data_IF_103895903839
#
_entry.id   IF_103895903839
#
_cell.length_a   1.000
_cell.length_b   1.000
_cell.length_c   1.000
_cell.angle_alpha   90.00
_cell.angle_beta   90.00
_cell.angle_gamma   90.00
#
_symmetry.space_group_name_H-M   'P 1'
#
loop_
_entity.id
_entity.type
_entity.pdbx_description
1 polymer ?
#
# COMPACT_ATOMS: atom_id res chain seq x y z
N UNK A 1 -23.23 -9.58 -0.06
CA UNK A 1 -22.61 -9.08 -1.18
C UNK A 1 -21.88 -7.88 -1.34
N UNK A 2 -20.65 -7.43 -0.62
CA UNK A 2 -20.02 -6.35 -0.81
C UNK A 2 -19.64 -5.54 -2.34
N UNK A 3 -20.10 -4.85 -2.55
CA UNK A 3 -19.96 -4.40 -4.10
C UNK A 3 -18.50 -3.91 -4.42
N UNK A 4 -18.14 -4.46 -5.13
CA UNK A 4 -16.22 -4.16 -5.26
C UNK A 4 -16.17 -2.90 -6.16
N UNK A 5 -17.12 -2.06 -6.69
CA UNK A 5 -17.07 -1.24 -7.01
C UNK A 5 -16.61 -0.11 -5.75
N UNK A 6 -17.57 -0.35 -4.95
CA UNK A 6 -17.59 0.51 -3.28
C UNK A 6 -16.41 0.31 -2.85
N UNK A 7 -15.70 -0.73 -2.97
CA UNK A 7 -14.96 -1.05 -1.77
C UNK A 7 -13.62 -0.32 -2.81
N UNK A 8 -13.40 -0.30 -4.02
CA UNK A 8 -12.24 0.62 -4.23
C UNK A 8 -12.25 2.05 -4.17
N UNK A 9 -13.56 2.74 -4.16
CA UNK A 9 -14.30 4.14 -4.20
C UNK A 9 -13.93 4.29 -3.09
N UNK A 10 -14.14 3.33 -1.64
CA UNK A 10 -13.91 3.42 -0.92
C UNK A 10 -12.29 3.84 -0.11
N UNK A 11 -11.73 3.49 -0.66
CA UNK A 11 -10.65 3.21 -0.20
C UNK A 11 -10.00 4.76 -1.43
N UNK A 12 -10.36 5.00 -2.67
CA UNK A 12 -10.15 6.09 -2.98
C UNK A 12 -10.53 7.29 -2.32
N UNK A 13 -11.85 6.81 -1.85
CA UNK A 13 -12.05 8.49 -0.66
C UNK A 13 -11.24 8.55 -0.13
N UNK A 14 -11.24 7.64 1.15
CA UNK A 14 -9.78 7.70 2.31
C UNK A 14 -8.60 8.15 1.93
N UNK A 15 -8.08 8.34 0.60
CA UNK A 15 -7.14 8.89 0.13
C UNK A 15 -7.46 9.99 0.23
N UNK A 16 -8.28 10.73 -0.44
CA UNK A 16 -9.12 12.14 -0.95
C UNK A 16 -8.56 12.55 1.02
N UNK A 17 -9.45 12.23 1.55
CA UNK A 17 -9.60 12.95 2.96
C UNK A 17 -8.83 12.71 3.63
N UNK A 18 -7.33 12.00 3.74
CA UNK A 18 -6.35 12.19 4.99
C UNK A 18 -5.42 11.85 4.48
N UNK A 19 -4.65 11.88 2.54
CA UNK A 19 -3.66 12.21 1.93
C UNK A 19 -3.15 13.65 2.34
N UNK A 20 -1.63 14.33 2.70
CA UNK A 20 -1.76 15.79 2.95
C UNK A 20 -1.16 16.42 1.44
N UNK A 21 -1.99 16.68 0.34
CA UNK A 21 -1.22 16.71 -0.41
C UNK A 21 -0.30 18.05 -0.88
N UNK A 22 -0.39 18.93 -0.13
CA UNK A 22 0.12 20.18 0.03
C UNK A 22 0.44 20.29 1.63
N UNK A 23 1.00 18.89 2.43
CA UNK A 23 1.43 19.01 3.91
C UNK A 23 3.30 18.74 3.10
N UNK A 24 3.84 18.86 4.05
CA UNK A 24 5.30 18.58 4.02
C UNK A 24 5.83 17.31 3.77
N UNK A 25 6.90 16.79 3.57
CA UNK A 25 6.95 15.42 2.99
C UNK A 25 6.81 14.41 4.20
N UNK A 26 7.73 15.05 5.35
CA UNK A 26 7.40 14.17 6.39
C UNK A 26 5.87 14.18 6.90
N UNK A 27 5.04 14.49 7.05
CA UNK A 27 3.62 14.56 7.25
C UNK A 27 2.84 13.96 5.27
N UNK A 28 3.41 13.77 4.53
CA UNK A 28 3.51 13.00 3.67
C UNK A 28 3.57 11.35 3.21
N UNK A 29 5.26 11.64 4.19
CA UNK A 29 5.24 10.01 4.48
C UNK A 29 4.65 9.16 5.50
N UNK A 30 4.29 10.08 6.78
CA UNK A 30 3.44 10.04 7.72
C UNK A 30 2.14 8.90 7.28
N UNK A 31 1.44 9.77 6.99
CA UNK A 31 0.19 9.77 5.95
C UNK A 31 0.16 8.67 5.06
N UNK A 32 0.99 8.91 4.63
CA UNK A 32 0.94 7.54 3.07
C UNK A 32 1.10 6.29 3.40
N UNK A 33 2.06 6.28 4.35
CA UNK A 33 2.27 4.78 4.95
C UNK A 33 1.19 4.12 5.96
N UNK A 34 0.34 4.83 6.15
CA UNK A 34 -0.63 4.53 7.04
C UNK A 34 -1.91 4.23 6.33
N UNK A 35 -1.78 5.02 4.96
CA UNK A 35 -3.25 4.42 4.06
C UNK A 35 -2.34 3.45 3.79
N UNK A 36 -1.21 3.23 3.08
CA UNK A 36 -0.87 1.92 2.55
C UNK A 36 -1.34 0.62 4.24
N UNK A 37 -0.76 0.59 4.92
CA UNK A 37 -0.65 -0.20 6.13
C UNK A 37 -1.80 -0.67 6.41
N UNK A 38 -2.86 0.18 6.04
CA UNK A 38 -4.36 -0.08 6.31
C UNK A 38 -5.01 -1.06 5.19
N UNK A 39 -4.35 -0.80 4.21
CA UNK A 39 -5.20 -1.27 3.10
C UNK A 39 -4.47 -3.10 2.75
N UNK A 40 -2.86 -2.75 3.70
CA UNK A 40 -2.38 -4.36 3.68
C UNK A 40 -3.05 -5.04 4.86
N UNK A 41 -3.69 -4.60 5.76
CA UNK A 41 -3.87 -5.12 6.71
C UNK A 41 -5.10 -5.33 6.82
N UNK A 42 -5.92 -5.22 5.88
CA UNK A 42 -7.23 -5.36 4.75
C UNK A 42 -7.44 -6.55 3.79
N UNK A 43 -6.27 -6.51 3.26
CA UNK A 43 -5.63 -7.58 1.85
C UNK A 43 -5.38 -8.70 2.83
N UNK A 44 -4.56 -8.85 4.47
CA UNK A 44 -4.08 -9.99 4.75
C UNK A 44 -5.21 -10.49 5.43
N UNK A 45 -6.48 -9.73 6.03
CA UNK A 45 -7.54 -10.76 6.95
C UNK A 45 -8.42 -11.24 5.58
N UNK A 46 -8.97 -10.67 4.81
CA UNK A 46 -9.62 -11.45 3.84
C UNK A 46 -8.65 -12.60 2.73
N UNK A 47 -7.49 -12.95 2.88
CA UNK A 47 -6.88 -13.87 2.87
C UNK A 47 -6.69 -15.41 3.95
N UNK A 48 -7.49 -14.82 5.21
CA UNK A 48 -7.16 -15.66 6.24
C UNK A 48 -8.30 -16.25 5.86
N UNK A 49 -8.62 -17.84 6.74
CA UNK A 49 -10.06 -18.35 6.09
C UNK A 49 -10.53 -17.99 7.40
N UNK A 50 -10.09 -17.74 8.57
CA UNK A 50 -11.10 -17.12 10.61
C UNK A 50 -9.73 -16.35 10.78
N UNK A 51 -10.35 -15.03 9.91
CA UNK A 51 -9.52 -13.98 10.77
C UNK A 51 -9.57 -13.58 12.00
N UNK A 52 -11.06 -14.02 12.48
CA UNK A 52 -11.38 -13.79 14.06
C UNK A 52 -10.37 -14.42 15.20
N UNK A 53 -10.05 -15.59 14.34
CA UNK A 53 -9.02 -16.10 15.50
C UNK A 53 -7.60 -15.23 16.07
N UNK A 54 -7.27 -14.20 14.93
CA UNK A 54 -6.48 -13.32 15.26
C UNK A 54 -6.84 -12.16 16.34
N UNK A 55 -8.23 -12.16 16.65
CA UNK A 55 -8.84 -11.03 17.78
C UNK A 55 -8.84 -11.30 19.28
N UNK A 56 -7.47 -12.37 19.33
CA UNK A 56 -7.51 -12.64 20.89
C UNK A 56 -7.68 -11.51 21.78
N UNK A 57 -7.77 -12.28 23.41
CA UNK A 57 -7.65 -11.06 24.23
C UNK A 57 -7.48 -9.37 24.13
N UNK A 58 -6.13 -9.42 23.52
CA UNK A 58 -5.11 -8.35 23.19
C UNK A 58 -5.42 -8.06 21.89
N UNK A 59 -5.95 -8.90 21.04
CA UNK A 59 -5.29 -9.24 19.68
C UNK A 59 -4.12 -9.43 19.41
N UNK A 60 -3.92 -9.59 18.24
CA UNK A 60 -2.26 -10.30 17.81
C UNK A 60 -1.65 -8.94 17.12
N UNK A 61 -0.72 -8.34 17.42
CA UNK A 61 0.19 -7.64 17.07
C UNK A 61 1.35 -8.08 16.09
N UNK A 62 0.97 -7.41 14.80
CA UNK A 62 1.50 -7.32 13.47
C UNK A 62 2.75 -6.11 13.12
N UNK A 63 3.93 -6.68 13.49
CA UNK A 63 4.21 -5.24 12.55
C UNK A 63 4.23 -4.92 10.67
N UNK A 64 4.33 -4.08 10.49
CA UNK A 64 3.74 -3.44 8.64
C UNK A 64 4.53 -4.68 8.21
N UNK A 65 5.96 -4.69 8.44
CA UNK A 65 7.34 -5.56 7.50
C UNK A 65 6.75 -6.76 7.24
N UNK A 66 6.31 -7.59 8.78
CA UNK A 66 5.67 -8.97 8.59
C UNK A 66 4.11 -9.26 7.68
N UNK A 67 3.58 -8.14 7.84
CA UNK A 67 2.04 -7.98 7.18
C UNK A 67 2.44 -8.08 5.77
N UNK A 68 3.51 -7.14 5.45
CA UNK A 68 3.61 -7.21 3.70
C UNK A 68 4.41 -8.65 3.05
N UNK A 69 5.64 -9.29 3.74
CA UNK A 69 5.86 -10.55 3.75
C UNK A 69 5.21 -11.62 3.84
N UNK A 70 4.01 -11.41 4.48
CA UNK A 70 3.05 -13.02 4.81
C UNK A 70 2.19 -12.87 3.21
N UNK A 71 1.32 -11.47 2.94
CA UNK A 71 0.45 -11.32 2.00
C UNK A 71 1.63 -11.69 0.24
N UNK A 72 2.26 -11.19 0.60
CA UNK A 72 3.37 -11.26 -0.58
C UNK A 72 3.50 -13.01 -1.06
N UNK A 73 3.83 -13.60 -0.09
CA UNK A 73 3.56 -14.84 0.39
C UNK A 73 2.67 -16.03 -0.21
N UNK A 74 1.38 -15.05 0.33
CA UNK A 74 0.26 -15.84 0.01
C UNK A 74 -0.46 -15.47 -1.15
N UNK A 75 -0.79 -14.02 -1.90
CA UNK A 75 -1.06 -13.93 -2.89
C UNK A 75 -0.86 -14.17 -3.97
N UNK A 76 -1.57 -15.27 -4.45
CA UNK A 76 -0.97 -15.81 -5.88
C UNK A 76 -0.23 -14.76 -6.90
N UNK A 77 -1.37 -13.94 -6.88
CA UNK A 77 -0.85 -12.74 -8.20
C UNK A 77 0.62 -11.69 -7.96
N UNK A 78 1.17 -12.28 -6.63
CA UNK A 78 2.47 -11.42 -5.95
C UNK A 78 3.41 -11.41 -7.69
N UNK A 79 3.44 -12.75 -8.02
CA UNK A 79 4.49 -12.79 -9.11
C UNK A 79 4.20 -11.93 -10.70
N UNK A 80 3.27 -11.36 -10.41
CA UNK A 80 2.48 -10.83 -11.54
C UNK A 80 3.21 -9.31 -11.93
N UNK A 81 3.14 -8.44 -9.80
CA UNK A 81 3.01 -7.36 -9.65
C UNK A 81 4.20 -7.40 -8.79
N UNK A 82 5.48 -7.59 -8.73
CA UNK A 82 6.36 -8.32 -8.20
C UNK A 82 6.94 -6.81 -7.28
N UNK A 83 7.05 -5.52 -8.27
CA UNK A 83 7.64 -4.16 -7.15
C UNK A 83 7.07 -3.47 -6.52
N UNK A 84 5.26 -4.04 -6.22
CA UNK A 84 4.81 -3.08 -5.10
C UNK A 84 5.36 -3.48 -4.01
N UNK A 85 5.50 -4.63 -3.77
CA UNK A 85 6.24 -5.31 -2.40
C UNK A 85 7.34 -4.88 -2.00
N UNK A 86 8.18 -4.85 -2.81
CA UNK A 86 9.54 -4.05 -2.70
C UNK A 86 9.64 -2.65 -2.95
N UNK A 87 8.43 -1.56 -3.21
CA UNK A 87 8.31 -0.46 -2.51
C UNK A 87 7.65 -0.39 -1.46
N UNK A 88 6.39 -1.10 -1.20
CA UNK A 88 5.93 -1.38 0.29
C UNK A 88 6.97 -1.06 1.33
N UNK A 89 7.65 -2.46 1.26
CA UNK A 89 9.23 -2.77 2.02
C UNK A 89 10.07 -1.09 1.91
N UNK A 90 10.34 -0.64 0.82
CA UNK A 90 11.16 0.31 1.05
C UNK A 90 10.01 1.64 1.78
N UNK A 91 8.82 1.93 1.72
CA UNK A 91 7.92 3.14 2.22
C UNK A 91 8.26 3.02 4.01
N UNK A 92 7.96 1.62 4.04
CA UNK A 92 8.08 0.70 5.60
C UNK A 92 9.15 1.27 5.96
N UNK A 93 10.47 1.34 5.34
CA UNK A 93 11.88 1.76 5.81
C UNK A 93 11.96 2.91 6.01
N UNK A 94 11.37 4.06 4.85
CA UNK A 94 11.52 5.41 5.19
C UNK A 94 10.44 5.57 6.76
N UNK A 95 9.46 5.16 6.65
CA UNK A 95 8.51 5.76 7.92
C UNK A 95 9.73 4.92 8.79
N UNK A 96 10.16 3.69 9.35
CA UNK A 96 10.43 3.11 10.28
C UNK A 96 12.06 4.49 10.95
N UNK A 97 12.32 5.05 9.55
CA UNK A 97 13.68 5.70 10.06
C UNK A 97 13.03 7.43 10.32
N UNK A 98 12.25 7.88 9.70
CA UNK A 98 11.12 8.66 10.71
C UNK A 98 10.98 8.63 12.28
N UNK A 99 10.42 7.16 12.35
CA UNK A 99 10.28 6.92 13.59
C UNK A 99 11.21 6.98 14.76
N UNK A 100 12.32 6.68 14.55
CA UNK A 100 13.55 6.43 15.30
C UNK A 100 14.55 7.74 15.20
N UNK A 101 14.18 8.99 14.80
CA UNK A 101 14.91 10.00 14.61
C UNK A 101 14.43 11.65 14.40
N UNK A 102 14.59 12.08 15.29
CA UNK A 102 13.91 13.75 15.59
C UNK A 102 14.25 14.35 14.33
N UNK A 103 15.46 14.37 13.70
CA UNK A 103 15.81 15.02 12.74
C UNK A 103 16.68 14.10 11.97
N UNK A 104 15.77 13.45 10.72
CA UNK A 104 16.45 12.25 10.16
C UNK A 104 16.77 12.88 8.50
N UNK A 105 18.42 12.80 8.45
CA UNK A 105 18.91 13.16 7.42
C UNK A 105 18.53 12.15 6.26
N UNK A 106 18.10 12.90 5.00
CA UNK A 106 18.23 12.02 3.77
C UNK A 106 16.84 11.54 4.27
N UNK A 107 15.96 11.74 4.31
CA UNK A 107 14.25 11.63 3.69
C UNK A 107 14.88 11.61 2.57
N UNK A 108 14.54 12.75 2.09
CA UNK A 108 14.42 13.52 0.34
C UNK A 108 14.90 12.19 -0.44
N UNK A 109 16.31 11.93 -0.37
CA UNK A 109 17.21 11.15 -1.07
C UNK A 109 16.45 9.58 -0.84
N UNK A 110 15.40 9.14 0.20
CA UNK A 110 14.96 8.20 0.50
C UNK A 110 13.93 7.73 0.08
N UNK A 111 12.85 8.86 -0.52
CA UNK A 111 11.80 9.49 -0.90
C UNK A 111 12.14 9.21 -2.20
N UNK A 112 13.20 9.61 -2.95
CA UNK A 112 13.44 9.96 -4.52
C UNK A 112 13.89 8.59 -4.73
N UNK A 113 14.79 7.63 -3.91
CA UNK A 113 14.79 6.03 -4.49
C UNK A 113 13.68 5.63 -4.55
N UNK A 114 12.96 5.43 -3.43
CA UNK A 114 11.10 5.24 -3.84
C UNK A 114 10.97 5.66 -5.26
N UNK A 115 10.52 6.81 -5.45
CA UNK A 115 9.62 7.70 -6.65
C UNK A 115 11.01 6.87 -7.78
N UNK A 116 12.46 7.25 -7.85
CA UNK A 116 12.85 6.44 -8.83
C UNK A 116 12.81 4.73 -9.17
N UNK A 117 12.52 4.01 -8.14
CA UNK A 117 12.20 2.66 -8.10
C UNK A 117 10.65 3.10 -8.83
N UNK A 118 9.58 3.37 -8.13
CA UNK A 118 8.35 2.83 -9.13
C UNK A 118 8.21 2.79 -10.06
N UNK A 119 9.04 4.41 -10.39
CA UNK A 119 8.89 4.59 -11.81
C UNK A 119 9.34 4.19 -13.28
N UNK A 120 11.12 3.26 -12.27
CA UNK A 120 11.41 2.65 -13.54
C UNK A 120 11.12 0.95 -13.66
N UNK A 121 10.21 0.35 -12.29
CA UNK A 121 9.10 -0.76 -12.20
C UNK A 121 7.88 -0.80 -13.31
N UNK A 122 7.03 0.66 -13.27
CA UNK A 122 5.99 0.86 -14.01
C UNK A 122 5.97 2.45 -14.18
N UNK A 123 6.59 2.29 -16.03
CA UNK A 123 6.45 3.02 -17.02
C UNK A 123 5.20 3.90 -17.06
N UNK A 124 4.25 3.39 -16.81
CA UNK A 124 2.57 3.78 -17.00
C UNK A 124 2.33 4.60 -15.90
N UNK A 125 3.20 4.71 -15.05
CA UNK A 125 3.04 5.83 -13.80
C UNK A 125 4.00 6.99 -14.54
N UNK A 126 4.55 6.83 -14.81
CA UNK A 126 5.84 8.05 -15.45
C UNK A 126 4.54 8.85 -16.49
N UNK A 127 4.15 7.85 -17.69
CA UNK A 127 3.38 8.24 -18.81
C UNK A 127 2.20 8.81 -18.35
N UNK A 128 1.41 8.64 -17.62
CA UNK A 128 -0.05 9.07 -16.81
C UNK A 128 -0.13 10.75 -16.34
N UNK A 129 1.83 10.39 -14.91
CA UNK A 129 2.25 12.08 -14.47
C UNK A 129 2.25 12.94 -15.65
N UNK A 130 2.87 12.83 -16.72
CA UNK A 130 3.17 13.66 -17.42
C UNK A 130 1.86 13.82 -18.07
N UNK A 131 0.69 12.79 -18.74
CA UNK A 131 -0.22 13.35 -19.49
C UNK A 131 -1.24 14.28 -18.25
N UNK A 132 -1.27 14.14 -17.11
CA UNK A 132 -2.13 14.92 -16.04
C UNK A 132 -1.22 16.45 -15.67
N UNK A 133 -0.18 16.58 -16.26
CA UNK A 133 0.30 18.05 -15.97
C UNK A 133 1.12 17.98 -14.37
N UNK A 134 0.99 17.01 -14.02
CA UNK A 134 1.26 16.60 -12.36
C UNK A 134 2.77 17.79 -12.44
N UNK A 135 2.32 18.84 -10.93
CA UNK A 135 3.39 19.43 -10.94
C UNK A 135 4.78 19.02 -10.44
N UNK A 136 6.18 19.19 -11.03
CA UNK A 136 7.28 18.70 -10.31
C UNK A 136 6.97 19.07 -8.74
N UNK A 137 7.60 17.74 -8.52
CA UNK A 137 7.47 18.18 -6.65
C UNK A 137 6.13 16.94 -5.74
N UNK A 138 5.49 16.72 -6.89
CA UNK A 138 4.20 15.88 -6.37
C UNK A 138 4.82 14.07 -6.97
N UNK A 139 5.94 13.88 -7.18
CA UNK A 139 5.91 12.81 -7.58
C UNK A 139 5.98 11.86 -6.58
N UNK A 140 6.29 11.77 -5.46
CA UNK A 140 5.68 11.11 -4.22
C UNK A 140 4.38 10.67 -3.73
N UNK A 141 3.00 11.37 -4.32
CA UNK A 141 2.25 11.86 -4.42
C UNK A 141 1.56 10.40 -5.48
N UNK A 142 1.80 10.72 -6.14
CA UNK A 142 1.66 9.81 -7.23
C UNK A 142 2.01 8.57 -7.02
N UNK A 143 3.05 8.13 -6.86
CA UNK A 143 3.57 6.86 -5.99
C UNK A 143 2.60 6.24 -4.90
N UNK A 144 2.28 7.09 -4.24
CA UNK A 144 1.36 6.49 -3.36
C UNK A 144 0.07 6.39 -3.75
N UNK A 145 0.01 7.04 -4.44
CA UNK A 145 -1.38 6.99 -5.36
C UNK A 145 -1.44 5.07 -5.97
N UNK A 146 -0.48 5.52 -7.33
CA UNK A 146 -0.10 4.20 -7.57
C UNK A 146 -0.05 2.94 -6.68
N UNK A 147 0.51 3.31 -5.73
CA UNK A 147 0.89 1.83 -4.57
C UNK A 147 -0.61 1.59 -4.23
N UNK A 148 -1.40 2.12 -3.61
CA UNK A 148 -2.71 1.87 -3.59
C UNK A 148 -3.69 1.63 -3.96
N UNK A 149 -3.45 2.19 -5.13
CA UNK A 149 -4.33 1.43 -6.84
C UNK A 149 -4.18 0.29 -6.85
N UNK A 150 -2.94 -0.07 -7.03
CA UNK A 150 -2.41 -1.42 -7.14
C UNK A 150 -2.64 -2.46 -5.92
N UNK A 151 -2.94 -2.22 -4.71
CA UNK A 151 -2.92 -2.83 -3.64
C UNK A 151 -4.56 -3.32 -3.72
N UNK A 152 -5.18 -2.03 -3.75
CA UNK A 152 -6.54 -1.80 -4.14
C UNK A 152 -7.41 -2.84 -5.00
N UNK A 153 -6.97 -2.83 -6.19
CA UNK A 153 -6.97 -3.89 -7.54
C UNK A 153 -6.95 -5.33 -6.69
N UNK A 154 -6.27 -5.67 -6.20
CA UNK A 154 -6.13 -7.05 -5.36
C UNK A 154 -7.38 -7.93 -4.98
N UNK A 155 -8.40 -6.45 -3.91
CA UNK A 155 -9.27 -6.69 -2.96
C UNK A 155 -10.36 -8.02 -3.97
N UNK A 156 -10.80 -7.56 -5.28
CA UNK A 156 -11.88 -7.92 -5.83
C UNK A 156 -11.22 -9.53 -6.36
N UNK A 157 -9.92 -9.78 -6.87
CA UNK A 157 -9.35 -10.98 -7.20
C UNK A 157 -9.14 -11.88 -5.99
N UNK A 158 -8.80 -11.70 -5.03
CA UNK A 158 -8.82 -12.31 -3.52
C UNK A 158 -10.27 -12.55 -3.09
N UNK A 159 -11.30 -11.86 -3.43
CA UNK A 159 -12.58 -12.19 -2.79
C UNK A 159 -12.68 -13.30 -4.01
N UNK A 160 -12.92 -13.17 -5.40
CA UNK A 160 -13.13 -13.93 -6.42
C UNK A 160 -12.36 -15.29 -6.32
N UNK A 161 -11.68 -15.58 -5.91
CA UNK A 161 -10.44 -16.81 -5.31
C UNK A 161 -11.19 -17.73 -4.10
N UNK A 162 -11.47 -16.54 -2.86
CA UNK A 162 -12.10 -17.17 -1.82
C UNK A 162 -13.27 -17.96 -2.67
N UNK A 163 -14.30 -16.99 -3.54
CA UNK A 163 -15.46 -17.84 -3.51
C UNK A 163 -15.13 -19.21 -4.47
N UNK A 164 -14.40 -19.51 -5.46
CA UNK A 164 -14.00 -20.21 -5.95
C UNK A 164 -13.07 -21.31 -5.02
N UNK A 165 -12.67 -20.79 -4.34
CA UNK A 165 -11.66 -21.69 -3.69
C UNK A 165 -12.48 -22.39 -2.62
N UNK A 166 -13.71 -21.94 -1.85
CA UNK A 166 -14.52 -21.87 -0.93
C UNK A 166 -15.31 -23.91 -0.65
N UNK A 167 -14.60 -24.55 -1.23
CA UNK A 167 -15.02 -25.85 -1.37
C UNK A 167 -13.21 -26.76 -0.59
N UNK A 168 -12.58 -25.87 -0.11
CA UNK A 168 -12.22 -26.94 0.93
C UNK A 168 -12.36 -26.79 2.12
N UNK A 169 -12.51 -28.25 2.70
CA UNK A 169 -13.32 -28.99 3.94
C UNK A 169 -13.10 -28.28 5.34
#
# INVERSE_FOLDING_TARGET
MIDFETATKGDHNKFIDHFPQNGDLTLQVLKGHLLLEELLREIFLMQLPLPSALSGNKGTSFECHQIICLIEAMTPHSQTVPWIWVAAKKLNNVRNELAHRLNPKGLESKVADLVKYVKSESPEISDAESALGIPKGNEFTVVIVAMCSCLASLKPVLEQHVKTTGKRA
#
